data_IF_969826813852
#
_entry.id   IF_969826813852
#
_cell.length_a   1.000
_cell.length_b   1.000
_cell.length_c   1.000
_cell.angle_alpha   90.00
_cell.angle_beta   90.00
_cell.angle_gamma   90.00
#
_symmetry.space_group_name_H-M   'P 1'
#
loop_
_entity.id
_entity.type
_entity.pdbx_description
1 polymer ?
#
# COMPACT_ATOMS: atom_id res chain seq x y z
N UNK A 1 -44.32 15.24 23.40
CA UNK A 1 -44.68 14.48 22.87
C UNK A 1 -44.53 14.86 21.14
N UNK A 2 -44.38 16.26 21.15
CA UNK A 2 -43.91 16.87 19.54
C UNK A 2 -42.85 16.79 19.12
N UNK A 3 -41.82 16.48 19.59
CA UNK A 3 -40.45 16.70 19.18
C UNK A 3 -39.90 15.72 18.92
N UNK A 4 -40.47 14.10 19.66
CA UNK A 4 -40.20 12.85 19.23
C UNK A 4 -41.04 12.30 17.76
N UNK A 5 -42.30 13.03 17.08
CA UNK A 5 -42.13 12.41 16.19
C UNK A 5 -41.95 13.57 14.95
N UNK A 6 -41.62 14.72 14.93
CA UNK A 6 -41.14 15.59 13.83
C UNK A 6 -39.24 14.80 13.58
N UNK A 7 -38.82 14.59 14.78
CA UNK A 7 -37.33 13.30 14.37
C UNK A 7 -37.36 12.41 13.84
N UNK A 8 -38.90 11.44 14.27
CA UNK A 8 -39.19 10.14 13.66
C UNK A 8 -39.12 10.19 12.07
N UNK A 9 -40.32 11.45 11.73
CA UNK A 9 -40.35 11.63 10.43
C UNK A 9 -39.36 12.32 9.52
N UNK A 10 -38.13 13.37 9.97
CA UNK A 10 -36.66 13.22 9.51
C UNK A 10 -35.65 11.90 9.15
N UNK A 11 -36.03 11.29 10.40
CA UNK A 11 -35.56 10.32 10.24
C UNK A 11 -35.84 9.10 8.97
N UNK A 12 -37.17 8.86 9.51
CA UNK A 12 -37.88 8.00 7.92
C UNK A 12 -37.84 8.71 6.52
N UNK A 13 -38.02 10.14 5.83
CA UNK A 13 -37.78 10.55 5.19
C UNK A 13 -36.21 10.56 4.76
N UNK A 14 -34.94 10.41 5.91
CA UNK A 14 -33.72 10.18 4.90
C UNK A 14 -33.82 8.89 4.51
N UNK A 15 -33.98 8.07 5.10
CA UNK A 15 -34.12 6.37 4.84
C UNK A 15 -34.74 5.96 2.96
N UNK A 16 -35.89 7.00 3.38
CA UNK A 16 -37.29 6.60 2.42
C UNK A 16 -36.33 7.34 0.74
N UNK A 17 -35.23 8.33 1.07
CA UNK A 17 -34.54 9.17 0.40
C UNK A 17 -32.93 8.64 -0.17
N UNK A 18 -32.43 7.93 1.04
CA UNK A 18 -31.60 6.83 0.32
C UNK A 18 -32.08 5.26 -0.41
N UNK A 19 -33.24 5.15 -0.14
CA UNK A 19 -33.69 3.92 -0.33
C UNK A 19 -33.94 3.88 -1.74
N UNK A 20 -34.38 5.39 -2.25
CA UNK A 20 -35.00 5.65 -3.68
C UNK A 20 -33.44 6.08 -4.49
N UNK A 21 -32.79 6.65 -3.76
CA UNK A 21 -31.82 6.40 -4.58
C UNK A 21 -30.78 5.23 -5.04
N UNK A 22 -30.85 4.36 -3.97
CA UNK A 22 -30.16 2.74 -4.04
C UNK A 22 -30.76 2.08 -5.21
N UNK A 23 -32.27 2.67 -5.48
CA UNK A 23 -33.53 1.69 -6.29
C UNK A 23 -33.11 1.99 -7.38
N UNK A 24 -33.00 3.26 -7.80
CA UNK A 24 -32.98 4.14 -9.02
C UNK A 24 -31.05 3.66 -9.45
N UNK A 25 -30.20 3.55 -8.38
CA UNK A 25 -29.27 3.26 -8.93
C UNK A 25 -28.98 1.74 -9.29
N UNK A 26 -29.69 1.24 -8.84
CA UNK A 26 -30.03 -0.55 -8.82
C UNK A 26 -30.90 -0.49 -10.49
N UNK A 27 -31.61 -0.19 -10.66
CA UNK A 27 -32.51 0.24 -11.90
C UNK A 27 -31.81 0.25 -13.00
N UNK A 28 -30.61 1.67 -12.88
CA UNK A 28 -30.03 1.81 -14.33
C UNK A 28 -28.74 1.02 -13.91
N UNK A 29 -28.25 0.63 -13.56
CA UNK A 29 -27.21 -0.76 -13.59
C UNK A 29 -27.68 -2.04 -13.95
N UNK A 30 -28.98 -2.32 -13.94
CA UNK A 30 -29.94 -3.06 -14.49
C UNK A 30 -30.14 -3.02 -15.92
N UNK A 31 -30.45 -1.78 -16.07
CA UNK A 31 -30.68 -1.17 -17.69
C UNK A 31 -29.37 -0.91 -18.04
N UNK A 32 -28.76 -0.69 -17.94
CA UNK A 32 -26.78 -0.71 -18.32
C UNK A 32 -26.45 -2.13 -18.88
N UNK A 33 -26.79 -3.07 -17.82
CA UNK A 33 -26.59 -4.45 -18.08
C UNK A 33 -27.18 -5.27 -18.89
N UNK A 34 -28.72 -4.93 -18.57
CA UNK A 34 -28.85 -4.87 -19.96
C UNK A 34 -29.30 -4.54 -21.61
N UNK A 35 -28.78 -3.75 -21.37
CA UNK A 35 -28.50 -2.87 -22.83
C UNK A 35 -27.05 -3.35 -23.42
N UNK A 36 -26.19 -3.64 -22.32
CA UNK A 36 -24.67 -4.58 -22.91
C UNK A 36 -24.92 -5.69 -23.29
N UNK A 37 -25.96 -6.62 -22.79
CA UNK A 37 -26.24 -8.13 -22.74
C UNK A 37 -26.24 -8.32 -24.23
N UNK A 38 -27.33 -7.25 -24.79
CA UNK A 38 -28.50 -6.91 -25.78
C UNK A 38 -27.41 -6.41 -27.02
N UNK A 39 -26.26 -5.84 -26.72
CA UNK A 39 -25.66 -4.91 -27.46
C UNK A 39 -24.19 -6.38 -28.23
N UNK A 40 -23.82 -7.23 -27.37
CA UNK A 40 -22.88 -8.47 -27.50
C UNK A 40 -23.62 -9.28 -27.74
N UNK A 41 -24.84 -9.81 -27.34
CA UNK A 41 -25.80 -10.49 -28.73
C UNK A 41 -25.81 -10.20 -30.21
N UNK A 42 -25.88 -9.31 -30.17
CA UNK A 42 -25.94 -8.34 -31.84
C UNK A 42 -24.82 -8.82 -32.27
N UNK A 43 -23.25 -8.22 -31.96
CA UNK A 43 -22.14 -8.07 -31.97
C UNK A 43 -21.97 -9.85 -32.32
N UNK A 44 -22.04 -10.69 -31.91
CA UNK A 44 -21.96 -11.95 -31.84
C UNK A 44 -22.48 -12.13 -33.04
N UNK A 45 -24.15 -12.59 -33.35
CA UNK A 45 -24.93 -12.61 -34.62
C UNK A 45 -23.74 -11.94 -35.51
N UNK A 46 -23.67 -10.63 -35.68
CA UNK A 46 -23.25 -10.46 -37.08
C UNK A 46 -21.86 -10.60 -37.32
N UNK A 47 -20.87 -11.43 -36.37
CA UNK A 47 -19.82 -12.07 -37.02
C UNK A 47 -19.75 -13.39 -37.65
N UNK A 48 -21.13 -14.27 -36.74
CA UNK A 48 -21.03 -15.78 -37.41
C UNK A 48 -22.12 -16.02 -39.25
N UNK A 49 -22.19 -14.59 -39.32
CA UNK A 49 -23.06 -14.64 -40.99
C UNK A 49 -22.25 -14.11 -42.10
N UNK A 50 -20.28 -14.41 -41.78
CA UNK A 50 -19.69 -13.87 -42.97
C UNK A 50 -18.43 -14.47 -42.97
N UNK A 51 -18.91 -15.95 -43.43
CA UNK A 51 -17.81 -17.26 -43.85
C UNK A 51 -18.48 -17.95 -44.43
N UNK A 52 -18.91 -18.23 -45.87
CA UNK A 52 -19.00 -19.10 -46.80
C UNK A 52 -18.86 -19.13 -48.03
N UNK A 53 -17.77 -19.56 -48.60
CA UNK A 53 -17.58 -20.26 -50.00
C UNK A 53 -17.74 -19.63 -51.06
N UNK A 54 -16.31 -19.81 -51.48
CA UNK A 54 -15.86 -19.22 -53.24
C UNK A 54 -14.54 -19.40 -53.77
N UNK A 55 -13.86 -20.65 -54.20
CA UNK A 55 -12.50 -20.89 -54.53
C UNK A 55 -11.65 -20.32 -55.49
N UNK A 56 -10.35 -19.92 -55.52
CA UNK A 56 -9.46 -19.32 -56.86
C UNK A 56 -8.36 -20.02 -56.35
N UNK A 57 -7.85 -20.68 -57.36
CA UNK A 57 -6.36 -21.39 -57.69
C UNK A 57 -5.06 -20.25 -57.07
N UNK A 58 -4.09 -21.35 -57.17
CA UNK A 58 -2.87 -21.20 -57.03
C UNK A 58 -2.14 -20.30 -58.35
N UNK A 59 -0.64 -19.25 -58.12
CA UNK A 59 0.20 -19.89 -58.39
C UNK A 59 1.39 -19.50 -57.90
N UNK A 60 2.93 -20.38 -57.32
CA UNK A 60 4.00 -19.44 -57.26
C UNK A 60 4.83 -20.05 -55.93
N UNK A 61 5.33 -21.70 -56.33
CA UNK A 61 6.95 -21.99 -55.54
C UNK A 61 7.90 -21.06 -56.65
N UNK A 62 8.88 -20.83 -55.43
CA UNK A 62 10.07 -21.66 -55.47
C UNK A 62 10.99 -21.98 -54.15
N UNK A 63 11.83 -22.58 -53.91
CA UNK A 63 12.09 -23.48 -52.64
C UNK A 63 13.78 -23.13 -52.22
N UNK A 64 14.05 -22.74 -51.24
CA UNK A 64 15.68 -23.08 -50.59
C UNK A 64 15.37 -23.53 -49.24
N UNK A 65 16.01 -25.04 -49.28
CA UNK A 65 16.65 -25.90 -48.15
C UNK A 65 18.05 -26.58 -49.03
N UNK A 66 19.00 -27.44 -48.16
CA UNK A 66 18.77 -27.67 -46.57
C UNK A 66 20.47 -27.42 -46.26
N UNK A 67 20.68 -27.58 -44.97
CA UNK A 67 21.85 -28.27 -44.46
C UNK A 67 21.14 -29.14 -43.24
N UNK A 68 21.43 -30.53 -43.24
CA UNK A 68 21.52 -31.25 -42.23
C UNK A 68 22.22 -30.94 -41.04
N UNK A 69 21.86 -31.58 -39.71
CA UNK A 69 23.13 -32.20 -38.85
C UNK A 69 22.20 -32.87 -37.90
N UNK A 70 22.22 -34.49 -37.69
CA UNK A 70 21.89 -35.34 -37.16
C UNK A 70 22.00 -34.79 -35.31
N UNK A 71 21.31 -35.35 -34.59
CA UNK A 71 21.05 -36.45 -33.76
C UNK A 71 21.87 -37.27 -32.69
N UNK A 72 22.28 -37.19 -31.60
CA UNK A 72 21.17 -37.77 -30.81
C UNK A 72 20.51 -37.12 -29.54
N UNK A 73 19.41 -37.94 -29.07
CA UNK A 73 18.87 -37.89 -27.44
C UNK A 73 19.68 -38.98 -27.02
N UNK A 74 19.56 -39.18 -25.72
CA UNK A 74 18.99 -40.51 -24.81
C UNK A 74 18.49 -40.22 -23.31
N UNK A 75 17.16 -40.84 -23.27
CA UNK A 75 16.51 -41.41 -22.26
C UNK A 75 17.18 -42.06 -21.58
N UNK A 76 18.11 -42.31 -20.09
CA UNK A 76 17.82 -43.44 -19.72
C UNK A 76 17.33 -43.37 -17.94
N UNK A 77 16.28 -44.15 -17.91
CA UNK A 77 15.51 -44.75 -16.23
C UNK A 77 16.93 -45.33 -15.67
N UNK A 78 16.68 -44.85 -14.18
CA UNK A 78 17.00 -45.69 -13.11
C UNK A 78 16.20 -46.07 -11.91
N UNK A 79 15.69 -46.90 -11.94
CA UNK A 79 14.98 -47.79 -10.45
C UNK A 79 16.18 -47.76 -9.63
N UNK A 80 15.91 -47.03 -7.98
CA UNK A 80 16.45 -48.15 -7.66
C UNK A 80 15.33 -48.26 -6.50
N UNK A 81 14.84 -48.95 -6.00
CA UNK A 81 14.08 -49.67 -4.75
C UNK A 81 14.75 -48.82 -3.18
N UNK A 82 13.85 -48.33 -2.12
CA UNK A 82 14.37 -48.91 -1.17
C UNK A 82 12.89 -48.32 0.05
N UNK A 83 12.45 -49.38 0.13
CA UNK A 83 11.62 -49.54 1.89
C UNK A 83 10.77 -48.77 2.09
N UNK A 84 9.30 -49.16 2.19
CA UNK A 84 8.57 -48.54 3.23
C UNK A 84 8.67 -49.23 4.77
N UNK A 85 8.96 -48.01 5.54
CA UNK A 85 8.67 -48.44 7.28
C UNK A 85 7.82 -47.25 8.21
N UNK A 86 7.36 -46.76 9.23
CA UNK A 86 6.67 -46.26 9.55
C UNK A 86 7.75 -45.86 10.73
N UNK A 87 7.76 -44.26 10.75
CA UNK A 87 7.02 -43.74 12.26
C UNK A 87 7.23 -42.16 12.22
N UNK A 88 6.72 -41.63 13.18
CA UNK A 88 6.36 -40.16 13.56
C UNK A 88 7.12 -39.57 13.60
N UNK A 89 7.30 -38.02 13.78
CA UNK A 89 7.49 -36.95 14.34
C UNK A 89 7.40 -35.55 13.46
N UNK A 90 6.73 -34.68 13.38
CA UNK A 90 6.78 -33.19 13.05
C UNK A 90 5.73 -32.06 13.14
N UNK A 91 5.44 -32.29 14.52
CA UNK A 91 5.15 -31.05 15.19
C UNK A 91 6.22 -30.22 15.92
N UNK A 92 6.88 -29.21 15.24
CA UNK A 92 7.45 -28.09 16.02
C UNK A 92 8.49 -27.37 14.86
N UNK A 93 7.58 -26.15 14.29
CA UNK A 93 8.63 -25.21 13.35
C UNK A 93 7.97 -24.16 13.59
N UNK A 94 7.38 -23.39 14.74
CA UNK A 94 6.65 -22.32 14.18
C UNK A 94 6.40 -21.43 15.95
N UNK A 95 7.75 -22.14 17.00
CA UNK A 95 8.13 -21.92 18.35
C UNK A 95 9.19 -21.12 18.81
N UNK A 96 10.42 -20.56 17.76
CA UNK A 96 11.75 -20.72 18.11
C UNK A 96 11.82 -19.44 18.67
N UNK A 97 11.69 -18.51 17.60
CA UNK A 97 11.55 -17.11 17.62
C UNK A 97 10.99 -15.79 18.79
N UNK A 98 9.58 -16.61 19.68
CA UNK A 98 9.51 -15.84 20.50
C UNK A 98 9.46 -16.41 21.92
N UNK A 99 10.35 -17.76 22.33
CA UNK A 99 10.98 -17.95 23.55
C UNK A 99 12.38 -17.34 23.57
N UNK A 100 13.15 -17.28 22.55
CA UNK A 100 14.06 -16.32 22.17
C UNK A 100 13.70 -15.05 22.43
N UNK A 101 13.08 -14.30 22.33
CA UNK A 101 12.64 -12.88 22.60
C UNK A 101 12.70 -12.70 23.92
N UNK A 102 12.17 -13.54 24.55
CA UNK A 102 11.71 -13.62 26.51
C UNK A 102 12.71 -13.63 26.96
N UNK A 103 13.83 -14.47 26.41
CA UNK A 103 15.29 -14.77 26.86
C UNK A 103 16.37 -13.57 27.10
N UNK A 104 16.14 -13.02 25.98
CA UNK A 104 17.06 -11.81 25.57
C UNK A 104 16.58 -10.65 26.64
N UNK A 105 15.16 -10.74 26.96
CA UNK A 105 14.60 -10.05 27.92
C UNK A 105 15.13 -9.79 29.66
N UNK A 106 14.80 -10.89 29.90
CA UNK A 106 14.77 -11.20 31.17
C UNK A 106 16.80 -10.65 31.76
N UNK A 107 17.72 -11.05 30.58
CA UNK A 107 19.34 -10.59 30.60
C UNK A 107 19.51 -9.30 31.35
N UNK A 108 18.27 -8.15 30.78
CA UNK A 108 18.44 -6.74 31.01
C UNK A 108 18.05 -6.06 32.34
N UNK A 109 17.46 -6.95 33.51
CA UNK A 109 16.60 -6.31 34.74
C UNK A 109 17.89 -5.60 35.18
N UNK A 110 17.68 -4.12 35.69
CA UNK A 110 18.44 -3.45 36.34
C UNK A 110 17.48 -3.03 37.33
N UNK A 111 17.80 -3.11 38.51
CA UNK A 111 17.49 -3.03 39.62
C UNK A 111 17.09 -1.28 40.04
N UNK A 112 16.06 -0.68 40.11
CA UNK A 112 15.31 0.38 40.70
C UNK A 112 15.03 0.16 41.75
N UNK A 113 15.99 1.06 42.94
CA UNK A 113 15.28 1.32 43.96
C UNK A 113 14.96 2.98 43.62
N UNK A 114 14.18 3.29 44.91
CA UNK A 114 13.69 4.48 45.43
C UNK A 114 14.29 5.36 45.28
N UNK A 115 13.90 7.12 45.48
CA UNK A 115 14.78 7.98 44.62
C UNK A 115 14.85 8.95 45.75
N UNK A 116 15.84 9.85 45.43
CA UNK A 116 16.14 10.50 46.24
C UNK A 116 15.79 12.34 45.31
N UNK A 117 14.61 12.97 46.28
CA UNK A 117 14.66 14.54 46.41
C UNK A 117 15.52 15.26 45.15
N UNK A 118 14.61 16.10 44.62
CA UNK A 118 14.35 17.68 44.41
C UNK A 118 16.36 18.39 44.78
N UNK A 119 16.57 18.63 43.53
CA UNK A 119 17.48 19.82 43.05
C UNK A 119 17.40 20.68 41.92
N UNK A 120 16.65 21.98 42.14
CA UNK A 120 16.58 22.88 40.93
C UNK A 120 18.15 23.11 40.02
N UNK A 121 18.25 22.37 39.32
CA UNK A 121 19.22 23.12 37.99
C UNK A 121 18.51 24.23 37.22
N UNK A 122 18.46 25.38 36.85
CA UNK A 122 18.59 26.02 35.54
C UNK A 122 19.48 25.51 34.66
N UNK A 123 18.83 24.72 33.17
CA UNK A 123 19.48 24.44 32.43
C UNK A 123 19.46 25.15 31.54
N UNK A 124 20.54 25.91 30.39
CA UNK A 124 20.41 26.69 29.37
C UNK A 124 19.71 26.73 28.28
N UNK A 125 18.65 27.38 28.09
CA UNK A 125 17.63 27.60 27.08
C UNK A 125 18.54 27.08 25.85
N UNK A 126 18.27 25.88 25.00
CA UNK A 126 18.49 25.58 23.97
C UNK A 126 17.77 25.70 22.65
N UNK A 127 18.17 27.31 21.89
CA UNK A 127 17.90 27.91 21.32
C UNK A 127 16.85 26.82 19.95
N UNK A 128 15.74 26.89 20.06
CA UNK A 128 14.89 25.76 19.09
C UNK A 128 15.53 26.28 17.72
N UNK A 129 16.30 25.88 16.87
CA UNK A 129 16.31 26.80 15.30
C UNK A 129 15.03 26.27 14.67
N UNK A 130 14.31 27.57 14.49
CA UNK A 130 12.87 27.82 14.33
C UNK A 130 12.92 26.69 12.79
N UNK A 131 12.20 25.58 12.73
CA UNK A 131 12.39 24.63 11.63
C UNK A 131 11.05 25.63 10.34
N UNK A 132 12.46 25.33 9.82
CA UNK A 132 12.25 26.10 8.24
C UNK A 132 10.23 25.48 7.46
N UNK A 133 9.69 26.46 7.49
CA UNK A 133 8.33 26.07 7.11
C UNK A 133 8.57 26.26 5.53
N UNK A 134 7.56 25.64 4.64
CA UNK A 134 8.16 25.35 3.36
C UNK A 134 6.64 25.09 2.89
N UNK A 135 6.18 25.94 1.91
CA UNK A 135 4.89 26.41 1.48
C UNK A 135 4.88 25.75 0.18
N UNK A 136 3.93 24.73 -0.20
CA UNK A 136 4.09 24.35 -1.59
C UNK A 136 3.30 25.15 -2.62
N UNK A 137 2.78 26.03 -2.08
CA UNK A 137 2.45 27.44 -3.06
C UNK A 137 3.04 28.19 -3.46
N UNK A 138 4.33 28.14 -2.34
CA UNK A 138 5.40 29.30 -2.87
C UNK A 138 6.19 29.20 -4.21
N UNK A 139 6.14 29.81 -5.37
CA UNK A 139 6.91 29.85 -6.74
C UNK A 139 8.23 29.99 -6.49
N UNK A 140 9.03 30.77 -5.31
CA UNK A 140 10.21 30.89 -5.75
C UNK A 140 10.92 29.53 -5.12
N UNK A 141 10.53 28.70 -4.61
CA UNK A 141 10.93 27.61 -4.44
C UNK A 141 10.78 26.36 -5.47
N UNK A 142 11.67 25.92 -5.77
CA UNK A 142 11.51 24.56 -7.38
C UNK A 142 11.17 23.35 -6.29
N UNK A 143 11.03 22.24 -7.43
CA UNK A 143 10.49 20.89 -6.94
C UNK A 143 11.01 20.18 -6.48
N UNK A 144 11.46 19.57 -5.32
CA UNK A 144 12.12 17.79 -5.64
C UNK A 144 12.04 16.80 -6.16
N UNK A 145 12.95 15.97 -6.72
CA UNK A 145 13.06 14.76 -7.65
C UNK A 145 12.24 13.91 -7.21
N UNK A 146 11.68 13.49 -6.06
CA UNK A 146 10.91 12.13 -5.94
C UNK A 146 9.45 12.69 -6.23
N UNK A 147 8.64 11.66 -7.35
CA UNK A 147 6.97 11.34 -7.13
C UNK A 147 6.89 10.24 -6.73
N UNK A 148 6.12 10.62 -5.55
CA UNK A 148 4.89 9.60 -5.18
C UNK A 148 4.09 8.81 -5.35
N UNK A 149 3.77 7.99 -6.47
CA UNK A 149 2.70 7.29 -6.67
C UNK A 149 1.45 6.65 -5.29
N UNK A 150 0.75 6.56 -5.08
CA UNK A 150 -0.31 5.65 -4.71
C UNK A 150 -1.33 5.03 -5.37
N UNK A 151 -1.35 3.36 -4.68
CA UNK A 151 -2.92 3.37 -4.93
C UNK A 151 -3.63 3.83 -3.59
N UNK A 152 -5.00 3.96 -3.27
CA UNK A 152 -5.94 3.94 -2.23
C UNK A 152 -5.89 3.18 -1.65
N UNK A 153 -6.88 1.74 -2.55
CA UNK A 153 -7.64 0.57 -1.59
C UNK A 153 -6.37 -0.63 -0.69
N UNK A 154 -6.61 -0.89 0.33
CA UNK A 154 -5.56 -1.89 0.32
C UNK A 154 -4.34 -1.17 0.16
N UNK A 155 -3.72 -0.20 0.00
CA UNK A 155 -2.96 0.40 0.15
C UNK A 155 -2.66 1.75 1.51
N UNK A 156 -3.42 2.52 1.72
CA UNK A 156 -3.57 3.85 3.15
C UNK A 156 -4.91 3.17 3.65
N UNK A 157 -5.76 3.06 2.81
CA UNK A 157 -7.10 2.56 3.23
C UNK A 157 -7.25 0.92 3.80
N UNK A 158 -7.90 0.03 4.05
CA UNK A 158 -8.67 -1.41 4.29
C UNK A 158 -10.09 -0.63 3.43
N UNK A 159 -9.90 -1.96 2.31
CA UNK A 159 -11.63 -2.02 1.54
C UNK A 159 -12.38 -2.70 3.06
N UNK A 160 -12.02 -3.58 3.41
CA UNK A 160 -12.89 -5.02 4.01
C UNK A 160 -13.05 -5.91 3.67
N UNK A 161 -12.53 -6.50 2.44
CA UNK A 161 -12.71 -7.51 2.06
C UNK A 161 -14.56 -7.58 0.98
N UNK A 162 -15.07 -6.27 1.02
CA UNK A 162 -17.00 -6.16 0.62
C UNK A 162 -16.73 -6.63 -0.58
N UNK A 163 -17.52 -7.71 -0.71
CA UNK A 163 -17.91 -8.51 -2.38
C UNK A 163 -19.80 -8.25 -2.25
N UNK A 164 -19.97 -7.59 -3.39
CA UNK A 164 -21.23 -7.42 -3.64
C UNK A 164 -21.35 -8.48 -5.15
N UNK A 165 -22.88 -9.53 -5.27
CA UNK A 165 -22.54 -10.68 -5.82
C UNK A 165 -21.22 -10.88 -6.60
N UNK A 166 -20.67 -11.78 -5.30
CA UNK A 166 -18.92 -12.26 -5.91
C UNK A 166 -17.85 -11.30 -6.21
N UNK A 167 -18.13 -9.61 -6.31
CA UNK A 167 -17.50 -8.82 -7.19
C UNK A 167 -17.05 -8.05 -5.97
N UNK A 168 -15.67 -8.16 -6.02
CA UNK A 168 -14.81 -6.91 -4.99
C UNK A 168 -15.36 -5.54 -4.85
N UNK A 169 -15.92 -5.32 -3.99
CA UNK A 169 -16.01 -3.31 -4.11
C UNK A 169 -15.06 -2.52 -4.01
N UNK A 170 -14.27 -2.92 -4.09
CA UNK A 170 -12.73 -2.32 -3.51
C UNK A 170 -11.06 -3.26 -3.82
N UNK A 171 -10.82 -3.68 -2.66
CA UNK A 171 -9.56 -4.25 -2.39
C UNK A 171 -10.34 -5.68 -1.86
N UNK A 172 -9.45 -6.78 -1.41
CA UNK A 172 -9.56 -7.84 -1.19
C UNK A 172 -8.89 -8.24 0.85
N UNK A 173 -8.18 -7.16 1.19
CA UNK A 173 -8.21 -7.06 2.17
C UNK A 173 -9.19 -6.90 3.28
N UNK A 174 -8.84 -8.49 4.39
CA UNK A 174 -10.08 -8.80 5.40
C UNK A 174 -8.86 -8.06 7.23
N UNK A 175 -8.37 -8.04 7.05
CA UNK A 175 -7.17 -7.71 7.92
C UNK A 175 -7.65 -6.78 8.80
N UNK A 176 -8.25 -5.42 8.12
CA UNK A 176 -8.40 -4.63 8.81
C UNK A 176 -10.03 -4.39 8.52
N UNK A 177 -10.58 -3.82 9.30
CA UNK A 177 -12.11 -3.06 9.31
C UNK A 177 -12.45 -1.80 7.72
N UNK A 178 -12.95 -2.03 7.75
CA UNK A 178 -13.54 -1.40 6.47
C UNK A 178 -13.54 -0.03 5.89
N UNK A 179 -12.63 0.91 5.84
CA UNK A 179 -11.83 2.27 6.13
C UNK A 179 -10.93 2.75 6.88
N UNK A 180 -10.63 1.46 7.55
CA UNK A 180 -9.80 1.84 8.85
C UNK A 180 -8.10 2.04 7.44
N UNK A 181 -7.84 2.94 8.39
CA UNK A 181 -6.30 3.21 7.57
C UNK A 181 -5.28 2.64 8.30
N UNK A 182 -4.07 2.36 7.57
CA UNK A 182 -3.16 1.62 7.38
C UNK A 182 -1.75 2.98 8.77
N UNK A 183 -1.85 1.97 9.98
CA UNK A 183 -0.89 2.66 10.84
C UNK A 183 0.50 3.63 10.00
N UNK A 184 0.74 4.45 10.15
CA UNK A 184 1.96 4.95 9.68
C UNK A 184 2.25 5.50 8.01
N UNK A 185 1.11 4.88 7.66
CA UNK A 185 1.41 5.17 6.00
C UNK A 185 1.41 6.91 5.37
N UNK A 186 0.49 7.71 6.11
CA UNK A 186 0.73 9.11 5.41
C UNK A 186 2.16 9.32 6.10
N UNK A 187 2.57 9.12 7.27
CA UNK A 187 4.30 9.81 7.68
C UNK A 187 5.12 9.15 6.64
N UNK A 188 5.24 8.25 6.28
CA UNK A 188 6.06 7.36 5.16
C UNK A 188 5.95 8.13 3.97
N UNK A 189 4.75 8.35 3.28
CA UNK A 189 4.53 8.74 2.07
C UNK A 189 5.07 10.44 1.95
N UNK A 190 5.18 10.91 3.30
CA UNK A 190 5.85 12.03 3.32
C UNK A 190 7.11 12.01 3.48
N UNK A 191 7.65 10.97 4.36
CA UNK A 191 9.22 10.73 4.27
C UNK A 191 9.78 10.65 3.34
N UNK A 192 9.11 9.91 2.15
CA UNK A 192 9.41 9.32 1.11
C UNK A 192 9.50 10.94 0.11
N UNK A 193 8.47 11.02 -0.11
CA UNK A 193 8.25 12.46 -0.66
C UNK A 193 9.43 13.96 -0.57
N UNK A 194 9.68 13.81 0.65
CA UNK A 194 11.15 14.81 1.28
C UNK A 194 12.40 14.27 1.10
N UNK A 195 12.45 12.95 1.24
CA UNK A 195 13.85 12.30 1.07
C UNK A 195 14.97 12.96 0.42
N UNK A 196 15.85 13.16 0.78
CA UNK A 196 17.05 14.10 -0.30
C UNK A 196 16.20 15.13 -1.44
N UNK A 197 15.33 15.82 -1.10
CA UNK A 197 14.66 16.92 -1.76
C UNK A 197 15.63 18.17 -2.12
N UNK A 198 17.19 18.55 -1.43
CA UNK A 198 17.50 19.69 -1.45
C UNK A 198 17.55 20.20 -0.36
N UNK A 199 18.56 21.55 -0.33
CA UNK A 199 17.73 22.91 0.52
C UNK A 199 17.07 23.85 -0.81
N UNK A 200 15.84 24.07 -0.04
CA UNK A 200 15.14 25.11 -0.75
C UNK A 200 14.20 24.62 -2.19
N UNK A 201 14.22 23.43 -1.99
CA UNK A 201 12.96 22.37 -2.61
C UNK A 201 12.08 22.59 -2.13
N UNK A 202 10.65 22.25 -2.16
CA UNK A 202 9.58 21.46 -1.84
C UNK A 202 9.31 19.94 -2.48
N UNK A 203 8.34 19.28 -1.51
CA UNK A 203 8.16 18.27 -1.98
C UNK A 203 7.06 17.75 -3.33
N UNK A 204 6.71 17.23 -4.42
CA UNK A 204 5.78 17.40 -5.46
C UNK A 204 4.35 16.76 -4.72
N UNK A 205 3.68 17.44 -5.64
CA UNK A 205 2.20 16.92 -4.44
C UNK A 205 2.03 15.38 -4.97
N UNK A 206 1.29 14.72 -4.27
CA UNK A 206 1.00 12.91 -4.19
C UNK A 206 0.08 12.90 -5.59
N UNK A 207 0.72 11.83 -6.67
CA UNK A 207 -0.32 11.57 -7.52
C UNK A 207 -0.87 10.07 -7.37
N UNK A 208 -1.77 9.62 -8.17
CA UNK A 208 -3.11 8.58 -6.93
C UNK A 208 -3.27 7.89 -8.74
N UNK A 209 -3.40 6.52 -8.26
CA UNK A 209 -3.46 5.68 -9.67
C UNK A 209 -4.40 4.52 -9.10
N UNK A 210 -5.92 4.66 -9.13
CA UNK A 210 -6.94 4.25 -8.34
C UNK A 210 -7.73 3.11 -10.02
N UNK A 211 -8.37 2.08 -8.78
CA UNK A 211 -9.58 1.45 -9.83
C UNK A 211 -10.71 2.24 -9.57
N UNK A 212 -10.94 3.05 -8.73
CA UNK A 212 -12.14 4.03 -8.33
C UNK A 212 -12.67 4.45 -9.25
N UNK A 213 -14.05 4.51 -9.82
CA UNK A 213 -14.30 5.24 -10.65
C UNK A 213 -14.74 6.92 -10.27
N UNK A 214 -14.50 7.56 -11.15
CA UNK A 214 -14.70 9.49 -10.97
C UNK A 214 -15.96 9.71 -10.13
N UNK A 215 -16.75 8.75 -10.32
CA UNK A 215 -18.36 9.22 -9.31
C UNK A 215 -18.01 9.16 -8.41
N UNK A 216 -17.33 8.39 -7.45
CA UNK A 216 -16.84 8.74 -5.80
C UNK A 216 -15.18 9.48 -6.26
N UNK A 217 -15.40 10.88 -6.22
CA UNK A 217 -13.96 11.36 -6.09
C UNK A 217 -13.06 11.85 -4.92
N UNK A 218 -11.58 11.90 -5.22
CA UNK A 218 -10.93 12.40 -4.16
C UNK A 218 -10.86 14.01 -4.65
N UNK A 219 -11.32 14.62 -3.22
CA UNK A 219 -11.36 15.54 -3.31
C UNK A 219 -10.31 16.22 -2.65
N UNK A 220 -10.16 17.84 -2.57
CA UNK A 220 -8.87 18.46 -1.61
C UNK A 220 -9.79 18.18 0.11
N UNK A 221 -10.98 18.00 0.25
CA UNK A 221 -11.48 18.44 1.59
C UNK A 221 -11.52 16.45 1.81
N UNK A 222 -11.45 15.37 0.95
CA UNK A 222 -11.72 14.26 1.35
C UNK A 222 -10.61 13.88 2.78
N UNK A 223 -11.44 13.21 3.66
CA UNK A 223 -10.89 13.11 5.04
C UNK A 223 -9.21 11.93 4.84
N UNK A 224 -9.03 11.40 3.77
CA UNK A 224 -7.83 11.11 3.76
C UNK A 224 -6.58 11.87 3.00
N UNK A 225 -7.49 13.11 2.50
CA UNK A 225 -6.32 14.17 2.03
C UNK A 225 -5.99 15.02 3.14
N UNK A 226 -7.13 15.42 3.82
CA UNK A 226 -6.74 15.73 5.26
C UNK A 226 -5.84 15.49 5.93
N UNK A 227 -6.00 13.99 5.72
CA UNK A 227 -5.01 13.40 6.83
C UNK A 227 -2.99 13.60 6.21
N UNK A 228 -3.08 13.61 4.81
CA UNK A 228 -1.94 13.44 4.50
C UNK A 228 -1.83 15.46 5.14
N UNK A 229 -2.50 16.45 4.40
CA UNK A 229 -2.24 17.37 5.17
C UNK A 229 -1.69 18.13 6.24
N UNK A 230 -2.40 17.33 7.14
CA UNK A 230 -2.12 17.35 9.04
C UNK A 230 -0.82 16.69 9.06
N UNK A 231 -0.15 15.72 8.60
CA UNK A 231 1.04 15.13 8.90
C UNK A 231 1.87 15.93 8.11
N UNK A 232 1.90 16.52 7.14
CA UNK A 232 2.60 17.35 6.42
C UNK A 232 2.87 18.87 7.08
N UNK A 233 1.58 19.56 7.65
CA UNK A 233 1.88 20.45 8.35
C UNK A 233 2.85 20.39 9.60
N UNK A 234 2.53 19.10 10.39
CA UNK A 234 3.43 18.53 11.56
C UNK A 234 5.04 18.52 11.19
N UNK A 235 5.19 18.94 10.17
CA UNK A 235 6.51 18.69 9.71
C UNK A 235 6.95 19.98 9.46
N UNK A 236 6.12 21.25 8.95
CA UNK A 236 6.51 22.28 8.75
C UNK A 236 6.24 22.42 6.83
N UNK A 237 5.19 21.79 6.32
CA UNK A 237 5.48 21.87 5.03
C UNK A 237 3.94 22.41 4.78
N UNK A 238 3.49 23.20 4.70
CA UNK A 238 1.87 23.50 4.10
C UNK A 238 1.70 23.60 3.17
N UNK A 239 0.09 23.22 2.82
CA UNK A 239 -0.33 22.89 1.67
C UNK A 239 -0.28 21.87 0.62
N UNK A 240 0.45 20.52 1.35
CA UNK A 240 0.78 19.44 0.64
C UNK A 240 0.31 18.35 0.99
N UNK A 241 -0.27 17.39 -0.27
CA UNK A 241 -1.11 16.35 -0.11
C UNK A 241 -1.37 15.90 -1.81
N UNK A 242 -2.50 15.17 -2.09
CA UNK A 242 -2.89 14.92 -3.49
C UNK A 242 -3.16 16.23 -4.42
N UNK A 243 -2.65 16.20 -5.61
CA UNK A 243 -2.52 16.35 -6.34
C UNK A 243 -4.10 16.78 -7.09
N UNK A 244 -5.31 17.08 -6.66
CA UNK A 244 -6.29 16.50 -6.82
C UNK A 244 -7.11 16.82 -8.03
N UNK A 245 -6.25 17.97 -9.05
CA UNK A 245 -6.88 18.92 -10.10
C UNK A 245 -6.18 17.92 -11.24
N UNK A 246 -5.05 17.55 -11.18
CA UNK A 246 -4.20 17.24 -12.37
C UNK A 246 -3.56 15.26 -11.76
N UNK A 247 -3.46 15.07 -11.06
CA UNK A 247 -3.17 13.58 -10.67
C UNK A 247 -3.73 12.58 -9.94
N UNK A 248 -4.75 12.44 -10.31
CA UNK A 248 -5.42 11.48 -10.11
C UNK A 248 -6.00 10.92 -11.06
N UNK A 249 -5.79 9.36 -11.46
CA UNK A 249 -6.20 8.74 -12.70
C UNK A 249 -6.84 7.75 -11.72
N UNK A 250 -8.17 7.71 -12.38
CA UNK A 250 -9.37 6.87 -12.16
C UNK A 250 -8.92 5.59 -13.64
N UNK A 251 -9.53 4.52 -12.74
CA UNK A 251 -10.25 3.35 -13.57
C UNK A 251 -11.44 3.78 -14.62
N UNK A 252 -11.34 3.17 -15.73
CA UNK A 252 -12.88 2.98 -16.11
C UNK A 252 -13.55 2.24 -15.51
N UNK A 253 -15.08 2.30 -15.86
CA UNK A 253 -16.49 1.23 -15.15
C UNK A 253 -15.92 -0.17 -15.80
N UNK A 254 -15.45 -0.18 -16.92
CA UNK A 254 -14.82 -1.42 -17.53
C UNK A 254 -13.86 -2.45 -16.52
N UNK A 255 -13.25 -1.93 -16.16
CA UNK A 255 -11.87 -2.21 -15.43
C UNK A 255 -12.69 -2.11 -13.35
N UNK A 256 -13.35 -1.64 -13.70
CA UNK A 256 -14.31 -1.68 -12.43
C UNK A 256 -14.90 -3.46 -12.28
N UNK A 257 -15.52 -3.40 -13.34
CA UNK A 257 -16.09 -4.95 -13.05
C UNK A 257 -15.17 -6.16 -13.98
N UNK A 258 -14.13 -5.85 -14.55
CA UNK A 258 -13.22 -7.20 -14.97
C UNK A 258 -11.80 -6.43 -14.63
N UNK A 259 -11.26 -7.57 -13.30
CA UNK A 259 -9.93 -7.63 -13.07
C UNK A 259 -8.56 -7.69 -14.06
N UNK A 260 -9.20 -8.41 -14.80
CA UNK A 260 -7.98 -8.79 -15.62
C UNK A 260 -7.70 -7.82 -16.27
N UNK A 261 -7.82 -6.16 -16.42
CA UNK A 261 -6.82 -5.30 -16.77
C UNK A 261 -6.42 -4.32 -16.03
N UNK A 262 -6.99 -4.27 -15.03
CA UNK A 262 -6.12 -3.33 -13.36
C UNK A 262 -4.86 -2.87 -13.96
N UNK A 263 -4.02 -4.24 -13.84
CA UNK A 263 -2.69 -3.39 -14.34
C UNK A 263 -2.20 -2.71 -15.21
N UNK A 264 -2.59 -3.03 -16.24
CA UNK A 264 -2.43 -2.61 -17.56
C UNK A 264 -2.84 -1.10 -17.78
N UNK A 265 -4.14 -0.94 -17.04
CA UNK A 265 -4.80 0.38 -16.54
C UNK A 265 -4.45 1.44 -16.22
N UNK A 266 -3.63 0.49 -14.84
CA UNK A 266 -2.68 1.89 -14.15
C UNK A 266 -1.27 1.49 -14.74
N UNK A 267 -0.79 1.13 -15.38
CA UNK A 267 0.37 1.11 -15.80
C UNK A 267 -0.10 2.42 -17.52
N UNK A 268 -1.19 2.26 -17.84
CA UNK A 268 -1.55 3.08 -19.18
C UNK A 268 -1.63 4.75 -18.24
N UNK A 269 -2.35 4.77 -17.00
CA UNK A 269 -2.24 6.05 -16.47
C UNK A 269 -1.03 6.48 -15.86
N UNK A 270 -0.19 5.26 -15.61
CA UNK A 270 1.04 6.05 -15.33
C UNK A 270 1.92 6.25 -16.35
N UNK A 271 1.75 6.00 -17.51
CA UNK A 271 2.28 6.56 -18.58
C UNK A 271 1.93 8.31 -19.22
N UNK A 272 0.54 8.62 -18.66
CA UNK A 272 -0.12 9.83 -19.08
C UNK A 272 0.53 10.67 -17.15
N UNK A 273 0.29 10.18 -16.51
CA UNK A 273 1.35 10.55 -15.52
C UNK A 273 2.83 11.51 -15.50
N UNK A 274 3.12 10.26 -16.62
CA UNK A 274 4.71 10.99 -16.61
C UNK A 274 5.06 11.56 -17.29
N UNK A 275 3.86 12.11 -18.44
CA UNK A 275 4.10 12.94 -19.02
C UNK A 275 3.79 14.85 -18.45
N UNK A 276 2.52 14.29 -18.00
CA UNK A 276 2.40 15.44 -16.84
C UNK A 276 3.41 15.62 -16.57
N UNK A 277 4.34 15.00 -15.24
CA UNK A 277 5.05 15.27 -14.47
C UNK A 277 6.47 15.71 -15.40
N UNK A 278 6.80 15.45 -16.09
CA UNK A 278 8.03 15.37 -17.03
C UNK A 278 8.23 17.20 -17.39
N UNK A 279 6.95 17.48 -17.76
CA UNK A 279 6.25 19.14 -18.03
C UNK A 279 6.35 19.93 -16.76
N UNK A 280 6.22 19.10 -15.59
CA UNK A 280 6.40 20.24 -14.15
C UNK A 280 8.13 19.97 -13.87
N UNK A 281 8.58 18.96 -13.82
CA UNK A 281 9.77 18.19 -13.22
C UNK A 281 10.37 17.50 -14.11
N UNK A 282 11.06 17.32 -15.02
CA UNK A 282 11.89 16.75 -16.31
C UNK A 282 12.73 15.78 -15.29
N UNK A 283 13.28 16.28 -14.11
CA UNK A 283 13.95 15.55 -13.60
C UNK A 283 13.85 14.47 -12.06
N UNK A 284 12.42 14.65 -12.61
CA UNK A 284 11.01 13.57 -11.30
C UNK A 284 11.43 12.28 -11.38
N UNK A 285 11.58 10.95 -10.49
CA UNK A 285 11.98 9.96 -10.47
C UNK A 285 10.94 9.37 -9.37
N UNK A 286 10.31 8.33 -9.89
CA UNK A 286 8.96 7.75 -9.36
C UNK A 286 9.45 6.88 -8.15
N UNK A 287 8.34 6.58 -7.16
CA UNK A 287 8.35 5.56 -6.30
C UNK A 287 6.35 5.46 -6.43
N UNK A 288 6.40 3.89 -6.44
CA UNK A 288 4.64 3.34 -6.65
C UNK A 288 4.60 2.64 -5.56
N UNK A 289 3.45 2.60 -4.66
CA UNK A 289 2.47 2.06 -3.76
C UNK A 289 1.73 1.52 -4.07
N UNK A 290 1.09 0.55 -3.79
CA UNK A 290 0.15 -0.27 -4.13
C UNK A 290 -0.09 -1.55 -3.12
N UNK A 291 -0.59 -2.55 -3.69
CA UNK A 291 -1.00 -3.54 -2.86
C UNK A 291 -0.81 -5.08 -3.67
N UNK A 292 -1.03 -6.13 -2.92
CA UNK A 292 -0.89 -7.44 -3.77
C UNK A 292 -2.27 -8.61 -3.69
N UNK A 293 -3.17 -7.71 -3.61
CA UNK A 293 -4.18 -8.07 -3.35
C UNK A 293 -5.42 -7.77 -4.66
N UNK A 294 -4.84 -6.47 -5.36
CA UNK A 294 -5.07 -6.24 -6.61
C UNK A 294 -4.33 -6.46 -8.09
N UNK A 295 -3.83 -5.87 -8.68
CA UNK A 295 -2.79 -6.11 -9.59
C UNK A 295 -1.99 -5.04 -10.18
N UNK A 296 -1.73 -3.90 -8.91
CA UNK A 296 -0.44 -3.22 -8.57
C UNK A 296 1.34 -3.57 -8.89
N UNK A 297 1.45 -5.05 -8.42
CA UNK A 297 2.79 -5.46 -8.51
C UNK A 297 2.60 -5.54 -10.23
N UNK A 298 2.02 -6.25 -10.86
CA UNK A 298 1.81 -6.20 -12.45
C UNK A 298 2.14 -4.74 -12.78
N UNK A 299 1.22 -3.36 -12.11
CA UNK A 299 1.73 -2.39 -13.18
C UNK A 299 3.01 -1.77 -12.67
N UNK A 300 3.51 -2.06 -11.44
CA UNK A 300 4.53 -1.55 -10.86
C UNK A 300 5.74 -2.13 -11.87
N UNK A 301 5.77 -3.87 -11.87
CA UNK A 301 6.82 -4.14 -12.90
C UNK A 301 6.77 -3.80 -14.43
N UNK A 302 5.22 -3.41 -14.98
CA UNK A 302 5.33 -2.66 -16.24
C UNK A 302 6.18 -1.64 -16.17
N UNK A 303 6.11 -0.57 -15.20
CA UNK A 303 6.50 0.71 -15.30
C UNK A 303 8.20 0.74 -15.01
N UNK A 304 8.52 -0.48 -14.06
CA UNK A 304 10.01 -0.85 -14.54
C UNK A 304 10.89 -1.29 -16.23
N UNK A 305 9.88 -2.55 -16.49
CA UNK A 305 10.20 -3.01 -17.45
C UNK A 305 10.28 -2.02 -18.72
N UNK A 306 9.23 -1.07 -18.35
CA UNK A 306 9.03 -0.08 -19.98
C UNK A 306 10.09 1.48 -19.17
N UNK A 307 10.53 1.66 -17.88
CA UNK A 307 10.56 3.21 -17.59
C UNK A 307 11.76 2.90 -16.27
N UNK A 308 12.78 2.07 -15.95
CA UNK A 308 13.83 1.73 -15.09
C UNK A 308 14.38 2.46 -14.71
N UNK A 309 14.87 3.35 -15.43
CA UNK A 309 15.70 4.88 -15.46
C UNK A 309 14.39 5.96 -14.63
N UNK A 310 13.23 5.93 -14.34
CA UNK A 310 12.42 6.90 -14.05
C UNK A 310 12.00 6.22 -12.23
N UNK A 311 11.90 4.77 -12.40
CA UNK A 311 11.70 4.28 -11.04
C UNK A 311 12.89 4.65 -10.01
N UNK A 312 12.25 4.40 -9.31
CA UNK A 312 13.33 4.22 -7.81
C UNK A 312 12.99 3.03 -7.31
N UNK A 313 11.92 2.87 -6.26
CA UNK A 313 11.29 1.40 -6.13
C UNK A 313 9.71 1.15 -6.29
N UNK A 314 9.44 -0.05 -6.41
CA UNK A 314 7.78 -0.40 -6.47
C UNK A 314 7.91 -0.87 -4.76
N UNK A 315 6.74 -0.70 -3.59
CA UNK A 315 6.80 -1.10 -2.35
C UNK A 315 5.59 -1.44 -2.64
N UNK A 316 4.97 -2.74 -2.22
CA UNK A 316 3.87 -3.63 -2.48
C UNK A 316 3.42 -3.85 -0.52
N UNK A 317 2.20 -3.52 -0.34
CA UNK A 317 1.38 -3.63 0.34
C UNK A 317 1.14 -5.12 0.61
N UNK A 318 1.59 -6.12 1.13
CA UNK A 318 1.06 -7.12 1.34
C UNK A 318 -0.09 -7.36 2.10
N UNK A 319 -1.48 -7.94 1.48
CA UNK A 319 -2.99 -7.92 1.84
C UNK A 319 -2.82 -9.42 1.79
N UNK A 320 -3.81 -10.03 2.07
CA UNK A 320 -3.98 -11.72 2.21
C UNK A 320 -5.82 -11.17 2.02
N UNK A 321 -6.86 -12.37 1.33
CA UNK A 321 -7.64 -12.92 1.71
C UNK A 321 -7.90 -14.21 2.04
N UNK A 322 -6.57 -14.80 2.11
CA UNK A 322 -7.36 -16.33 2.24
C UNK A 322 -6.22 -17.14 3.16
N UNK A 323 -5.64 -16.32 3.95
CA UNK A 323 -4.42 -16.60 5.11
C UNK A 323 -3.55 -17.63 4.39
N UNK A 324 -3.20 -16.70 3.38
CA UNK A 324 -1.82 -17.61 3.15
C UNK A 324 -0.66 -16.31 3.34
N UNK A 325 -0.25 -16.75 4.68
CA UNK A 325 0.80 -15.54 5.35
C UNK A 325 2.04 -15.25 5.36
N UNK A 326 2.60 -16.20 3.92
CA UNK A 326 3.94 -16.05 3.77
C UNK A 326 3.71 -15.10 2.65
N UNK A 327 4.78 -13.78 3.13
CA UNK A 327 5.14 -12.79 2.62
C UNK A 327 5.99 -13.39 1.66
N UNK A 328 6.22 -12.70 -0.06
CA UNK A 328 6.48 -12.75 -0.95
C UNK A 328 8.08 -12.21 -0.89
N UNK A 329 8.61 -12.60 -1.40
CA UNK A 329 10.19 -12.52 -1.17
C UNK A 329 10.66 -11.31 -2.18
N UNK A 330 11.54 -10.45 -1.09
CA UNK A 330 11.86 -9.30 -2.02
C UNK A 330 12.70 -9.41 -3.22
N UNK A 331 13.16 -8.56 -4.47
CA UNK A 331 13.61 -8.87 -5.72
C UNK A 331 13.99 -7.37 -6.53
N UNK A 332 14.72 -8.02 -7.49
CA UNK A 332 15.22 -6.62 -8.10
C UNK A 332 14.82 -7.06 -9.54
N UNK A 333 13.94 -5.78 -10.42
CA UNK A 333 13.62 -6.18 -11.65
C UNK A 333 14.43 -4.97 -12.44
N UNK A 334 15.25 -5.01 -13.16
CA UNK A 334 16.19 -4.09 -14.06
C UNK A 334 16.88 -3.09 -13.33
N UNK A 335 17.18 -3.83 -12.08
CA UNK A 335 18.01 -3.02 -10.78
C UNK A 335 16.99 -1.99 -10.10
N UNK A 336 15.83 -1.82 -10.17
CA UNK A 336 14.75 -1.38 -9.20
C UNK A 336 14.13 -2.22 -8.34
N UNK A 337 14.64 -1.98 -7.20
CA UNK A 337 13.52 -3.01 -6.15
C UNK A 337 12.44 -2.72 -6.09
N UNK A 338 11.58 -4.02 -5.78
CA UNK A 338 10.69 -4.52 -5.69
C UNK A 338 10.32 -4.93 -4.23
N UNK A 339 9.59 -4.49 -3.20
CA UNK A 339 10.05 -4.90 -1.60
C UNK A 339 8.43 -4.70 -1.43
N UNK A 340 8.16 -6.26 -0.76
CA UNK A 340 7.10 -5.93 -0.26
C UNK A 340 7.05 -5.72 1.41
N UNK A 341 5.82 -5.59 2.19
CA UNK A 341 6.09 -5.25 3.61
C UNK A 341 4.10 -5.39 4.30
N UNK A 342 3.99 -5.74 5.11
CA UNK A 342 3.32 -6.25 6.21
C UNK A 342 1.67 -5.04 7.09
N UNK A 343 3.56 -3.84 7.67
CA UNK A 343 3.91 -2.54 8.21
C UNK A 343 3.88 -1.64 7.40
N UNK A 344 3.72 -0.92 7.52
CA UNK A 344 4.32 0.64 7.31
C UNK A 344 6.02 1.31 7.79
N UNK A 345 6.02 0.36 8.87
CA UNK A 345 7.67 0.13 9.87
C UNK A 345 8.44 -0.46 9.01
N UNK A 346 8.02 -2.05 8.73
CA UNK A 346 8.37 -2.80 7.78
C UNK A 346 8.87 -1.97 6.11
N UNK A 347 7.93 -1.39 5.76
CA UNK A 347 8.15 -0.40 4.47
C UNK A 347 9.22 0.38 4.66
N UNK A 348 9.58 1.09 6.13
CA UNK A 348 10.28 2.33 6.68
C UNK A 348 11.64 1.81 6.44
N UNK A 349 11.93 0.21 7.37
CA UNK A 349 12.86 -0.36 7.58
C UNK A 349 13.71 -0.84 5.98
N UNK A 350 12.99 -1.16 4.86
CA UNK A 350 13.52 -1.62 3.31
C UNK A 350 13.54 -0.44 2.92
N UNK A 351 12.91 0.78 3.10
CA UNK A 351 13.15 2.46 2.56
C UNK A 351 14.19 2.67 2.87
N UNK A 352 15.00 2.57 4.07
CA UNK A 352 16.19 2.96 5.13
C UNK A 352 17.54 2.11 4.23
N UNK A 353 17.17 0.93 4.25
CA UNK A 353 17.82 0.10 3.33
C UNK A 353 18.46 0.35 2.12
N UNK A 354 17.87 0.64 1.25
CA UNK A 354 17.53 0.79 -0.32
C UNK A 354 18.15 2.54 -0.57
N UNK A 355 18.01 3.34 0.84
CA UNK A 355 18.18 4.69 0.99
C UNK A 355 17.50 5.50 0.39
N UNK A 356 16.01 5.18 0.11
CA UNK A 356 14.70 6.14 -0.07
C UNK A 356 14.32 6.71 1.20
N UNK A 357 14.56 6.81 2.73
CA UNK A 357 14.28 7.39 3.44
C UNK A 357 15.50 7.44 4.65
N UNK A 358 15.80 8.36 5.51
CA UNK A 358 17.06 8.55 6.74
C UNK A 358 16.21 7.42 7.97
N UNK A 359 17.25 7.15 8.67
CA UNK A 359 16.91 6.68 10.05
C UNK A 359 16.61 7.62 10.71
N UNK A 360 16.03 8.77 10.91
CA UNK A 360 15.75 9.78 11.67
C UNK A 360 14.26 9.50 11.10
N UNK A 361 13.55 9.39 9.35
CA UNK A 361 12.40 9.58 8.98
C UNK A 361 12.05 8.04 9.30
N UNK A 362 12.56 6.62 9.42
CA UNK A 362 11.89 5.77 10.33
C UNK A 362 11.71 5.89 11.36
N UNK A 363 12.67 6.62 12.49
CA UNK A 363 12.14 6.61 13.92
C UNK A 363 10.36 7.45 13.97
N UNK A 364 10.44 8.40 12.85
CA UNK A 364 8.91 9.16 12.88
C UNK A 364 7.64 8.11 12.10
N UNK A 365 8.12 7.47 11.21
CA UNK A 365 7.02 6.08 10.83
C UNK A 365 6.83 5.66 11.56
N UNK A 366 7.83 5.18 12.39
CA UNK A 366 7.35 4.07 13.67
C UNK A 366 6.81 4.47 14.72
N UNK A 367 6.93 5.56 15.53
CA UNK A 367 6.28 6.78 16.42
C UNK A 367 4.78 6.67 15.78
N UNK A 368 4.76 6.79 14.54
CA UNK A 368 3.40 7.30 14.36
C UNK A 368 2.40 7.14 13.98
N UNK A 369 3.35 5.17 13.97
CA UNK A 369 2.15 3.79 13.59
C UNK A 369 1.72 3.60 14.86
N UNK A 370 3.24 3.54 16.09
CA UNK A 370 2.43 2.70 17.15
C UNK A 370 1.21 4.02 18.18
N UNK A 371 1.14 4.99 17.80
CA UNK A 371 0.16 6.07 18.23
C UNK A 371 -1.00 5.83 18.03
N UNK A 372 -0.85 5.68 16.12
CA UNK A 372 -2.63 5.36 15.33
C UNK A 372 -2.82 3.95 15.62
N UNK A 373 -2.37 3.02 15.89
CA UNK A 373 -2.55 1.58 15.91
C UNK A 373 -3.19 1.74 17.65
N UNK A 374 -2.41 2.83 18.55
CA UNK A 374 -3.11 2.40 19.62
C UNK A 374 -4.33 3.50 20.08
N UNK A 375 -4.10 4.49 19.30
CA UNK A 375 -5.63 5.44 18.85
C UNK A 375 -6.65 4.41 18.53
N UNK A 376 -6.65 3.18 17.38
CA UNK A 376 -7.63 2.66 16.79
C UNK A 376 -7.80 1.64 18.55
N UNK A 377 -9.34 1.94 18.63
CA UNK A 377 -9.86 0.74 19.52
C UNK A 377 -9.98 -0.78 19.23
N UNK A 378 -9.27 -1.47 18.04
CA UNK A 378 -9.24 -2.50 18.06
C UNK A 378 -8.54 -3.84 19.27
N UNK A 379 -9.30 -4.75 19.42
CA UNK A 379 -8.97 -5.63 20.17
C UNK A 379 -8.37 -6.63 19.39
N UNK A 380 -7.96 -6.51 17.96
CA UNK A 380 -7.14 -7.49 17.65
C UNK A 380 -5.82 -7.32 17.65
N UNK A 381 -5.17 -8.17 17.93
CA UNK A 381 -4.15 -8.68 18.76
C UNK A 381 -3.28 -9.09 16.91
N UNK A 382 -3.57 -9.34 16.10
CA UNK A 382 -2.43 -9.67 15.29
C UNK A 382 -1.64 -8.72 14.31
N UNK A 383 -3.03 -7.13 14.17
CA UNK A 383 -2.14 -6.05 13.55
C UNK A 383 -1.00 -5.65 14.61
N UNK A 384 -1.25 -5.75 16.19
CA UNK A 384 0.18 -5.74 17.31
C UNK A 384 1.00 -6.59 17.07
N UNK A 385 0.88 -7.86 16.73
CA UNK A 385 1.70 -8.71 16.28
C UNK A 385 3.01 -8.77 15.41
N UNK A 386 1.96 -7.93 13.91
CA UNK A 386 3.09 -7.90 12.74
C UNK A 386 3.86 -6.01 13.37
N UNK A 387 3.64 -5.17 13.90
CA UNK A 387 3.91 -4.13 14.21
C UNK A 387 5.17 -4.50 15.28
N UNK A 388 4.41 -5.40 16.26
CA UNK A 388 6.20 -5.70 17.26
C UNK A 388 6.84 -6.16 16.47
N UNK A 389 6.72 -6.82 16.12
CA UNK A 389 7.58 -7.85 14.84
C UNK A 389 8.61 -6.99 14.29
N UNK A 390 8.08 -5.96 13.31
CA UNK A 390 8.64 -5.15 12.97
C UNK A 390 9.31 -4.57 13.67
N UNK A 391 8.57 -3.85 14.99
CA UNK A 391 9.94 -2.99 15.43
C UNK A 391 10.72 -3.37 16.30
N UNK A 392 10.84 -4.40 16.75
CA UNK A 392 12.10 -5.44 17.22
C UNK A 392 13.53 -5.26 15.84
N UNK A 393 12.50 -5.84 14.89
CA UNK A 393 13.81 -5.86 13.96
C UNK A 393 14.48 -4.09 13.33
N UNK A 394 13.93 -3.11 13.99
CA UNK A 394 14.24 -1.61 13.47
C UNK A 394 14.50 -0.86 14.68
N UNK A 395 14.45 -1.69 16.39
CA UNK A 395 14.61 -0.97 17.34
C UNK A 395 16.16 -0.08 17.31
N UNK A 396 17.62 -1.24 16.94
CA UNK A 396 18.68 -1.07 16.75
C UNK A 396 19.00 0.30 16.07
N UNK A 397 18.03 0.45 15.15
CA UNK A 397 18.32 1.51 13.77
C UNK A 397 17.63 2.62 14.07
N UNK A 398 16.64 2.75 15.04
CA UNK A 398 15.55 3.50 15.40
C UNK A 398 16.24 4.85 16.38
N UNK A 399 16.60 3.89 17.41
CA UNK A 399 17.24 4.42 18.18
C UNK A 399 16.81 4.95 19.41
N UNK A 400 15.54 4.97 19.69
CA UNK A 400 14.56 5.52 20.39
C UNK A 400 14.80 5.62 21.74
N UNK A 401 15.42 5.13 22.17
CA UNK A 401 16.61 4.92 23.56
C UNK A 401 16.76 5.96 23.95
N UNK A 402 17.60 6.72 22.95
CA UNK A 402 18.67 7.82 23.00
C UNK A 402 17.63 9.11 23.53
N UNK A 403 16.21 9.03 23.25
CA UNK A 403 15.52 10.78 23.01
C UNK A 403 14.63 10.61 24.06
N UNK A 404 14.75 11.37 24.92
CA UNK A 404 13.86 11.52 26.12
C UNK A 404 12.91 12.67 26.14
N UNK A 405 12.23 12.88 24.88
CA UNK A 405 11.32 13.70 24.38
C UNK A 405 10.08 12.73 25.09
N UNK A 406 8.61 13.38 25.39
CA UNK A 406 7.96 13.20 26.03
C UNK A 406 6.77 12.28 25.32
N UNK A 407 6.66 12.53 23.89
CA UNK A 407 6.28 11.57 22.87
C UNK A 407 6.48 10.36 22.71
N UNK A 408 8.09 10.18 22.72
CA UNK A 408 9.18 8.95 22.58
C UNK A 408 9.03 8.09 23.70
N UNK A 409 9.22 8.77 25.21
CA UNK A 409 8.41 8.13 25.89
C UNK A 409 7.23 7.68 26.32
N UNK A 410 6.36 8.02 25.81
CA UNK A 410 4.86 7.32 25.68
C UNK A 410 4.98 5.77 24.50
N UNK A 411 5.75 6.47 23.23
CA UNK A 411 5.60 5.12 22.42
C UNK A 411 6.44 4.51 23.05
N UNK A 412 7.50 4.48 23.85
CA UNK A 412 8.33 3.23 24.14
C UNK A 412 7.36 2.44 25.43
N UNK A 413 6.79 3.33 26.28
CA UNK A 413 5.61 2.53 27.25
C UNK A 413 4.38 2.18 26.40
N UNK A 414 3.95 2.26 25.44
CA UNK A 414 3.27 1.52 24.52
C UNK A 414 3.65 0.44 24.57
N UNK A 415 4.79 -0.06 23.37
CA UNK A 415 5.13 -0.62 22.88
C UNK A 415 5.19 -1.70 23.82
N UNK A 416 5.80 -1.72 24.75
CA UNK A 416 6.49 -2.21 26.53
C UNK A 416 5.34 -2.71 26.79
N UNK A 417 4.06 -2.03 26.89
CA UNK A 417 2.71 -3.00 27.56
C UNK A 417 2.28 -3.87 26.17
N UNK A 418 2.49 -3.64 25.10
CA UNK A 418 1.63 -4.26 24.22
C UNK A 418 2.71 -5.46 23.89
N UNK A 419 3.81 -5.46 24.10
CA UNK A 419 4.83 -6.75 24.13
C UNK A 419 4.08 -7.75 25.38
N UNK A 420 4.57 -7.38 26.52
CA UNK A 420 3.90 -7.65 27.48
C UNK A 420 2.34 -8.70 27.26
N UNK A 421 1.21 -8.03 26.94
CA UNK A 421 -0.01 -8.46 26.68
C UNK A 421 0.17 -9.64 25.60
N UNK A 422 0.79 -9.07 24.62
CA UNK A 422 0.88 -10.32 23.49
C UNK A 422 1.24 -11.86 24.65
N UNK A 423 2.57 -11.60 24.91
CA UNK A 423 3.41 -12.61 26.09
C UNK A 423 1.94 -13.08 26.61
N UNK A 424 1.63 -12.79 27.00
CA UNK A 424 0.40 -13.37 28.08
C UNK A 424 -0.49 -14.06 27.23
N UNK A 425 -1.26 -13.18 26.38
CA UNK A 425 -2.16 -14.94 25.56
C UNK A 425 -1.59 -15.51 24.75
N UNK A 426 -0.12 -16.23 24.86
CA UNK A 426 0.36 -17.05 24.07
C UNK A 426 0.17 -18.39 25.16
N UNK A 427 -0.18 -17.92 26.26
CA UNK A 427 -0.33 -19.26 27.59
C UNK A 427 -1.85 -19.45 27.32
#
# INVERSE_FOLDING_TARGET
MSNLKETFHKILWNLTIKFVFCFVEFYFIYYINFLISNVVRICFFVMDSSTNSGPVSDPGSDPILPSNSHFPNPQTQTNINVDENVENDDKNCEISGISEVSKQLESSSLSYNKPPQTLVNTAPERVQKAQKTIDIKDKSIGWGATQVIIDIDDTVKSSGGIKLFNVPLGGVDTQYGRGELYPGCFQFILELSMHKMGKNRKPLLLSVLTTRIPQVPITVDSALNRRLMHVAEKRGVLNWGIDCDNKILYSTLKEWFFNESRGEKKFVNFRKLLRFVANENSDARFIWIGDTGDRDLEAGEMMIKYFSHKIKAVLMHHVSSKGSDTMPNDYYLKSVPVLFFKTYVGAAKKAVEHGLISHNALSRVLVRAVLELNDNTTTDHSKWKDLIKDILEVEEIANLKKYEQGLIVRTRSIIETRIRELSQNIT
#
